data_IF_445132343856
#
_entry.id   IF_445132343856
#
_cell.length_a   1.000
_cell.length_b   1.000
_cell.length_c   1.000
_cell.angle_alpha   90.00
_cell.angle_beta   90.00
_cell.angle_gamma   90.00
#
_symmetry.space_group_name_H-M   'P 1'
#
loop_
_entity.id
_entity.type
_entity.pdbx_description
1 polymer ?
#
# COMPACT_ATOMS: atom_id res chain seq x y z
N UNK A 1 -21.32 6.95 -10.40
CA UNK A 1 -20.26 6.42 -11.15
C UNK A 1 -18.87 7.03 -10.77
N UNK A 2 -17.64 6.83 -11.16
CA UNK A 2 -16.70 7.76 -11.24
C UNK A 2 -16.56 8.34 -12.15
N UNK A 3 -15.73 9.61 -11.98
CA UNK A 3 -15.58 10.75 -13.40
C UNK A 3 -14.61 10.00 -14.46
N UNK A 4 -15.18 9.90 -15.88
CA UNK A 4 -14.04 10.26 -16.86
C UNK A 4 -13.29 11.77 -16.85
N UNK A 5 -11.96 11.59 -16.69
CA UNK A 5 -10.73 12.63 -16.22
C UNK A 5 -9.84 12.13 -17.14
N UNK A 6 -9.89 13.41 -18.40
CA UNK A 6 -8.68 13.44 -19.74
C UNK A 6 -7.38 14.11 -18.87
N UNK A 7 -7.59 15.65 -18.55
CA UNK A 7 -6.79 16.37 -17.57
C UNK A 7 -6.74 17.21 -16.61
N UNK A 8 -6.28 17.67 -15.89
CA UNK A 8 -6.65 18.34 -14.12
C UNK A 8 -7.44 19.60 -14.82
N UNK A 9 -7.89 20.02 -15.88
CA UNK A 9 -9.01 21.09 -15.64
C UNK A 9 -10.29 20.36 -15.77
N UNK A 10 -10.68 18.86 -16.64
CA UNK A 10 -11.57 18.07 -16.66
C UNK A 10 -12.08 17.76 -14.82
N UNK A 11 -10.80 17.98 -14.53
CA UNK A 11 -10.99 17.31 -12.97
C UNK A 11 -11.52 18.31 -11.91
N UNK A 12 -10.63 19.62 -12.32
CA UNK A 12 -11.31 20.63 -11.37
C UNK A 12 -12.54 21.14 -12.13
N UNK A 13 -13.71 20.84 -13.32
CA UNK A 13 -14.83 21.29 -13.39
C UNK A 13 -15.54 19.99 -13.07
N UNK A 14 -14.98 19.06 -12.70
CA UNK A 14 -16.10 17.72 -11.96
C UNK A 14 -16.21 18.35 -10.69
N UNK A 15 -15.42 18.84 -10.35
CA UNK A 15 -15.75 19.15 -8.50
C UNK A 15 -16.30 20.45 -8.60
N UNK A 16 -16.23 21.52 -9.53
CA UNK A 16 -17.06 22.82 -9.45
C UNK A 16 -18.75 22.29 -9.62
N UNK A 17 -18.70 20.99 -10.80
CA UNK A 17 -20.38 21.04 -11.44
C UNK A 17 -20.72 19.82 -10.44
N UNK A 18 -20.26 19.57 -9.45
CA UNK A 18 -20.50 18.24 -8.11
C UNK A 18 -20.51 18.54 -7.04
N UNK A 19 -21.72 19.60 -6.52
CA UNK A 19 -21.80 20.20 -5.12
C UNK A 19 -21.64 18.53 -4.00
N UNK A 20 -22.41 17.29 -4.26
CA UNK A 20 -22.10 16.42 -3.51
C UNK A 20 -21.28 15.27 -3.82
N UNK A 21 -20.03 15.55 -4.31
CA UNK A 21 -18.98 14.16 -4.62
C UNK A 21 -19.17 13.57 -3.07
N UNK A 22 -18.77 12.39 -4.01
CA UNK A 22 -19.44 10.81 -2.90
C UNK A 22 -17.37 10.87 -2.20
N UNK A 23 -17.31 10.00 -1.52
CA UNK A 23 -15.81 9.65 -0.67
C UNK A 23 -14.97 9.13 -2.17
N UNK A 24 -15.53 8.46 -2.78
CA UNK A 24 -14.67 7.26 -3.96
C UNK A 24 -14.46 8.42 -4.97
N UNK A 25 -15.43 9.18 -5.34
CA UNK A 25 -15.23 10.74 -6.45
C UNK A 25 -14.35 11.14 -5.95
N UNK A 26 -14.50 11.88 -4.77
CA UNK A 26 -13.20 12.64 -3.98
C UNK A 26 -12.18 12.21 -4.17
N UNK A 27 -12.16 10.94 -3.28
CA UNK A 27 -10.10 10.48 -3.64
C UNK A 27 -10.06 10.09 -5.29
N UNK A 28 -10.61 9.64 -6.10
CA UNK A 28 -9.97 9.22 -7.35
C UNK A 28 -9.67 10.98 -8.04
N UNK A 29 -10.77 11.83 -7.85
CA UNK A 29 -10.07 13.05 -8.35
C UNK A 29 -9.11 14.04 -7.85
N UNK A 30 -8.84 13.66 -6.07
CA UNK A 30 -7.30 14.00 -5.56
C UNK A 30 -6.06 13.09 -6.08
N UNK A 31 -7.01 11.66 -6.56
CA UNK A 31 -5.55 10.98 -6.89
C UNK A 31 -4.91 11.22 -8.30
N UNK A 32 -6.03 11.89 -9.69
CA UNK A 32 -5.76 12.15 -10.69
C UNK A 32 -5.06 13.44 -10.59
N UNK A 33 -5.58 14.27 -10.00
CA UNK A 33 -4.62 15.43 -9.93
C UNK A 33 -3.08 15.63 -9.29
N UNK A 34 -3.07 14.30 -8.02
CA UNK A 34 -1.84 14.01 -7.63
C UNK A 34 -0.82 13.56 -8.74
N UNK A 35 -1.60 12.78 -9.56
CA UNK A 35 -0.60 12.14 -10.60
C UNK A 35 -0.32 13.34 -11.99
N UNK A 36 -0.79 14.26 -11.58
CA UNK A 36 -0.85 15.29 -13.06
C UNK A 36 0.05 16.30 -12.03
N UNK A 37 0.65 16.35 -10.78
CA UNK A 37 1.85 16.81 -10.39
C UNK A 37 1.15 18.31 -9.62
N UNK A 38 -0.25 18.31 -9.20
CA UNK A 38 -0.53 19.04 -8.60
C UNK A 38 -0.15 18.96 -6.66
N UNK A 39 -0.16 20.45 -6.00
CA UNK A 39 0.94 19.97 -4.68
C UNK A 39 -0.76 19.71 -4.01
N UNK A 40 -0.41 19.20 -2.86
CA UNK A 40 -1.85 19.01 -1.66
C UNK A 40 -1.99 20.47 -0.91
N UNK A 41 -0.93 21.74 -1.28
CA UNK A 41 -1.96 22.79 -0.93
C UNK A 41 -2.88 23.21 -2.07
N UNK A 42 -2.46 23.15 -3.68
CA UNK A 42 -3.22 23.51 -4.51
C UNK A 42 -4.61 22.81 -4.72
N UNK A 43 -4.58 21.59 -4.63
CA UNK A 43 -5.77 20.57 -4.44
C UNK A 43 -6.85 21.09 -3.22
N UNK A 44 -5.98 21.35 -2.35
CA UNK A 44 -6.91 21.60 -0.87
C UNK A 44 -7.70 22.97 -0.99
N UNK A 45 -7.05 24.09 -1.74
CA UNK A 45 -7.88 25.24 -1.92
C UNK A 45 -9.07 25.25 -2.76
N UNK A 46 -8.71 24.03 -4.09
CA UNK A 46 -9.76 24.38 -4.75
C UNK A 46 -10.81 22.98 -4.10
N UNK A 47 -10.71 22.54 -3.80
CA UNK A 47 -12.02 21.30 -3.18
C UNK A 47 -12.19 21.92 -1.07
N UNK A 48 -11.93 23.01 -0.70
CA UNK A 48 -12.41 23.80 -0.13
C UNK A 48 -12.26 22.84 1.64
N UNK A 49 -10.99 22.21 1.30
CA UNK A 49 -10.38 21.11 2.69
C UNK A 49 -10.10 21.62 3.56
N UNK A 50 -10.36 22.08 4.48
CA UNK A 50 -9.71 23.23 5.73
C UNK A 50 -8.76 21.93 6.27
N UNK A 51 -8.63 21.03 6.45
CA UNK A 51 -8.01 19.94 7.28
C UNK A 51 -6.96 18.78 6.81
N UNK A 52 -5.91 19.41 6.55
CA UNK A 52 -4.39 19.06 5.89
C UNK A 52 -4.69 16.91 5.95
N UNK A 53 -5.16 16.56 7.17
CA UNK A 53 -5.51 15.32 7.33
C UNK A 53 -6.03 14.21 6.27
N UNK A 54 -7.21 15.19 5.93
CA UNK A 54 -8.50 15.07 5.49
C UNK A 54 -7.96 14.42 3.56
N UNK A 55 -7.20 15.73 3.51
CA UNK A 55 -6.81 15.71 1.65
C UNK A 55 -5.53 14.14 1.88
N UNK A 56 -5.03 14.20 2.44
CA UNK A 56 -3.71 13.04 3.07
C UNK A 56 -4.28 11.77 3.06
N UNK A 57 -5.22 11.47 3.79
CA UNK A 57 -6.41 10.29 3.64
C UNK A 57 -7.01 10.12 2.27
N UNK A 58 -7.40 10.66 1.54
CA UNK A 58 -7.97 10.58 0.33
C UNK A 58 -7.04 10.17 -0.75
N UNK A 59 -6.39 11.10 -0.64
CA UNK A 59 -4.77 10.78 -1.67
C UNK A 59 -3.92 9.76 -1.52
N UNK A 60 -3.96 9.06 -0.18
CA UNK A 60 -3.55 7.84 0.09
C UNK A 60 -3.80 7.02 -0.48
N UNK A 61 -5.26 6.50 -0.12
CA UNK A 61 -6.09 5.73 -0.60
C UNK A 61 -6.44 5.71 -2.31
N UNK A 62 -6.88 7.15 -2.64
CA UNK A 62 -6.61 6.98 -3.47
C UNK A 62 -5.69 6.63 -4.84
N UNK A 63 -4.43 7.02 -4.41
CA UNK A 63 -3.12 6.21 -5.36
C UNK A 63 -2.88 5.32 -5.06
N UNK A 64 -3.35 4.12 -3.90
CA UNK A 64 -3.45 2.97 -4.02
C UNK A 64 -4.26 2.08 -4.24
N UNK A 65 -5.35 2.51 -4.63
CA UNK A 65 -6.68 1.65 -5.05
C UNK A 65 -6.59 1.44 -6.71
N UNK A 66 -7.13 0.22 -7.30
CA UNK A 66 -7.15 -0.03 -8.79
C UNK A 66 -8.54 0.65 -8.89
N UNK A 67 -8.96 0.40 -10.26
CA UNK A 67 -10.19 0.81 -10.70
C UNK A 67 -11.21 -0.34 -10.28
N UNK A 68 -10.79 -1.77 -9.85
CA UNK A 68 -12.10 -2.12 -9.56
C UNK A 68 -12.31 -2.43 -8.26
N UNK A 69 -11.18 -2.22 -7.37
CA UNK A 69 -11.44 -1.28 -5.79
C UNK A 69 -12.62 -0.06 -5.66
N UNK A 70 -12.04 0.99 -6.55
CA UNK A 70 -12.80 1.75 -6.64
C UNK A 70 -14.18 1.68 -6.62
N UNK A 71 -14.29 1.04 -7.76
CA UNK A 71 -15.81 0.55 -8.54
C UNK A 71 -16.33 -0.14 -7.04
N UNK A 72 -15.52 -1.09 -6.55
CA UNK A 72 -16.55 -1.29 -5.22
C UNK A 72 -16.59 -0.54 -4.16
N UNK A 73 -15.50 0.10 -3.97
CA UNK A 73 -15.85 1.28 -3.10
C UNK A 73 -17.34 2.31 -3.46
N UNK A 74 -17.41 2.91 -4.65
CA UNK A 74 -18.26 3.24 -5.19
C UNK A 74 -19.87 2.93 -5.41
N UNK A 75 -20.06 1.48 -5.34
CA UNK A 75 -20.88 1.02 -5.37
C UNK A 75 -21.71 0.47 -3.84
N UNK A 76 -20.78 0.60 -2.93
CA UNK A 76 -21.37 0.16 -1.88
C UNK A 76 -20.51 1.18 -0.71
N UNK A 77 -21.20 2.43 -1.04
CA UNK A 77 -20.29 3.85 -0.05
C UNK A 77 -20.48 3.68 1.77
N UNK A 78 -21.44 2.96 1.80
CA UNK A 78 -22.18 2.90 3.38
C UNK A 78 -21.37 1.58 3.82
N UNK A 79 -21.15 0.19 3.02
CA UNK A 79 -20.18 -0.77 3.31
C UNK A 79 -18.65 -0.53 3.39
N UNK A 80 -18.25 0.15 2.82
CA UNK A 80 -16.77 0.17 2.67
C UNK A 80 -16.79 2.03 2.75
N UNK A 81 -16.38 2.23 4.25
CA UNK A 81 -15.68 3.85 4.26
C UNK A 81 -14.74 4.04 4.22
N UNK A 82 -14.48 5.12 3.88
CA UNK A 82 -12.68 5.97 3.71
C UNK A 82 -11.78 5.33 4.84
N UNK A 83 -12.50 5.10 6.26
CA UNK A 83 -11.88 4.17 7.48
C UNK A 83 -10.98 2.65 7.29
N UNK A 84 -12.45 1.97 6.49
CA UNK A 84 -11.87 0.62 6.07
C UNK A 84 -10.62 0.58 5.15
N UNK A 85 -10.61 1.37 3.86
CA UNK A 85 -9.37 1.47 3.00
C UNK A 85 -8.29 2.37 3.71
N UNK A 86 -8.31 3.23 4.47
CA UNK A 86 -7.09 3.35 4.78
C UNK A 86 -6.13 1.91 5.49
N UNK A 87 -7.40 1.58 6.64
CA UNK A 87 -6.06 0.11 7.06
C UNK A 87 -5.87 -0.83 5.64
N UNK A 88 -6.41 -0.80 4.70
CA UNK A 88 -6.05 -2.20 3.59
C UNK A 88 -5.25 -1.38 2.77
N UNK A 89 -4.87 0.20 2.47
CA UNK A 89 -4.09 0.81 1.52
C UNK A 89 -2.61 0.43 0.95
N UNK A 90 -2.13 -0.38 2.49
CA UNK A 90 -0.57 -0.40 2.44
C UNK A 90 -0.58 -1.80 1.93
N UNK A 91 -1.98 -2.89 1.66
CA UNK A 91 -1.14 -3.92 0.89
C UNK A 91 -1.24 -3.94 -0.26
N UNK A 92 -1.32 -5.15 -0.69
CA UNK A 92 -1.26 -5.80 -1.91
C UNK A 92 -2.43 -5.84 -2.54
N UNK A 93 -2.51 -5.41 -4.05
CA UNK A 93 -3.81 -5.15 -4.53
C UNK A 93 -4.67 -7.46 -4.17
N UNK A 94 -3.77 -7.55 -4.60
CA UNK A 94 -3.91 -8.92 -4.77
C UNK A 94 -4.57 -9.72 -3.14
N UNK A 95 -4.42 -8.98 -2.21
CA UNK A 95 -4.83 -9.36 -0.57
C UNK A 95 -5.53 -8.49 -0.60
N UNK A 96 -5.97 -7.04 -1.04
CA UNK A 96 -6.81 -5.96 -0.74
C UNK A 96 -8.32 -5.94 -1.22
N UNK A 97 -7.91 -6.66 -2.84
CA UNK A 97 -9.94 -6.89 -3.15
C UNK A 97 -10.57 -7.97 -2.34
N UNK A 98 -9.75 -8.95 -2.18
CA UNK A 98 -10.81 -10.38 -1.44
C UNK A 98 -10.81 -9.44 -0.33
N UNK A 99 -10.12 -9.34 0.84
CA UNK A 99 -10.42 -8.16 2.32
C UNK A 99 -11.92 -7.32 1.91
N UNK A 100 -11.63 -6.83 1.25
CA UNK A 100 -12.76 -5.25 0.61
C UNK A 100 -14.00 -6.31 0.18
N UNK A 101 -13.93 -7.20 -0.71
CA UNK A 101 -15.30 -7.83 -0.93
C UNK A 101 -15.48 -8.63 0.28
N UNK A 102 -14.89 -9.39 1.24
CA UNK A 102 -15.24 -10.10 2.65
C UNK A 102 -15.82 -9.19 3.41
N UNK A 103 -15.47 -8.04 3.55
CA UNK A 103 -15.85 -6.81 4.08
C UNK A 103 -17.80 -6.84 3.82
N UNK A 104 -18.10 -6.79 2.40
CA UNK A 104 -19.31 -6.37 2.09
C UNK A 104 -20.15 -7.63 2.42
N UNK A 105 -19.82 -8.51 2.81
CA UNK A 105 -20.79 -9.84 3.07
C UNK A 105 -20.68 -9.67 4.71
N UNK A 106 -19.64 -9.75 5.68
CA UNK A 106 -19.63 -9.89 6.47
C UNK A 106 -19.86 -8.59 7.67
N UNK A 107 -20.09 -7.50 7.03
CA UNK A 107 -20.35 -5.93 7.56
C UNK A 107 -19.66 -6.00 8.84
N UNK A 108 -18.25 -6.53 8.32
CA UNK A 108 -16.34 -5.68 9.30
C UNK A 108 -16.65 -4.59 10.06
N UNK A 109 -16.11 -3.76 11.40
CA UNK A 109 -16.05 -2.35 11.38
C UNK A 109 -14.86 -2.33 11.34
N UNK A 110 -14.50 -1.19 10.66
CA UNK A 110 -12.86 -0.97 10.99
C UNK A 110 -12.05 -1.33 11.67
N UNK A 111 -12.25 -1.68 13.28
CA UNK A 111 -11.15 -2.16 13.66
C UNK A 111 -11.13 -3.05 13.86
N UNK A 112 -12.18 -3.90 13.00
CA UNK A 112 -12.09 -5.37 13.47
C UNK A 112 -11.17 -5.47 12.30
N UNK A 113 -11.33 -5.06 11.41
CA UNK A 113 -10.80 -5.12 9.97
C UNK A 113 -8.77 -4.91 10.19
N UNK A 114 -8.58 -3.88 10.92
CA UNK A 114 -7.61 -3.07 10.94
C UNK A 114 -6.88 -4.17 12.38
N UNK A 115 -7.42 -4.85 13.61
CA UNK A 115 -6.95 -6.03 13.73
C UNK A 115 -6.60 -7.44 12.96
N UNK A 116 -7.22 -8.02 12.33
CA UNK A 116 -6.86 -8.26 11.01
C UNK A 116 -5.73 -8.35 10.47
N UNK A 117 -5.31 -7.13 9.66
CA UNK A 117 -4.39 -6.67 8.83
C UNK A 117 -3.75 -6.49 9.98
N UNK A 118 -4.11 -6.08 11.48
CA UNK A 118 -2.21 -6.18 12.29
C UNK A 118 -1.42 -7.32 12.56
N UNK A 119 -2.37 -8.45 12.70
CA UNK A 119 -2.40 -9.66 12.93
C UNK A 119 -1.53 -10.40 11.37
N UNK A 120 -2.07 -10.26 10.74
CA UNK A 120 -1.55 -10.70 9.80
C UNK A 120 0.29 -9.92 9.00
N UNK A 121 0.42 -8.72 9.20
CA UNK A 121 1.54 -8.49 9.26
C UNK A 121 2.56 -8.39 10.54
N UNK A 122 1.63 -8.74 11.88
CA UNK A 122 2.98 -9.45 12.77
C UNK A 122 2.80 -11.21 12.46
N UNK A 123 2.37 -11.92 12.18
CA UNK A 123 2.49 -13.11 11.50
C UNK A 123 4.04 -12.88 10.26
N UNK A 124 3.84 -12.01 9.61
CA UNK A 124 5.05 -11.83 8.45
C UNK A 124 5.90 -11.92 8.81
N UNK A 125 5.60 -10.65 9.97
CA UNK A 125 7.20 -10.04 10.73
C UNK A 125 8.02 -11.48 11.76
N UNK A 126 6.81 -12.45 12.16
CA UNK A 126 7.67 -13.35 13.44
C UNK A 126 8.15 -14.59 11.74
N UNK A 127 7.38 -14.72 10.73
CA UNK A 127 8.05 -15.72 10.06
C UNK A 127 9.45 -15.41 9.46
N UNK A 128 9.45 -13.82 8.58
CA UNK A 128 10.68 -13.48 8.58
C UNK A 128 11.73 -13.79 9.68
N UNK A 129 11.26 -13.20 10.89
CA UNK A 129 12.18 -13.24 12.43
C UNK A 129 12.96 -14.38 12.47
N UNK A 130 12.03 -15.70 11.80
CA UNK A 130 12.13 -17.15 12.11
C UNK A 130 13.19 -17.33 11.33
N UNK A 131 12.95 -16.63 9.94
CA UNK A 131 13.86 -17.10 8.75
C UNK A 131 15.16 -16.77 8.93
N UNK A 132 15.40 -15.78 9.25
CA UNK A 132 16.66 -14.56 10.07
C UNK A 132 17.12 -16.04 11.05
N UNK A 133 17.04 -15.94 12.23
CA UNK A 133 17.30 -16.84 13.35
C UNK A 133 17.95 -18.19 12.80
N UNK A 134 17.17 -18.63 12.06
CA UNK A 134 17.44 -20.40 11.13
C UNK A 134 18.90 -20.15 10.16
N UNK A 135 18.67 -19.02 9.71
CA UNK A 135 19.55 -18.86 8.71
C UNK A 135 21.10 -18.53 9.71
N UNK A 136 20.67 -17.57 10.67
CA UNK A 136 21.90 -16.94 11.80
C UNK A 136 22.41 -18.60 12.21
N UNK A 137 21.74 -19.27 12.68
CA UNK A 137 21.97 -20.19 13.45
C UNK A 137 22.83 -21.09 12.27
N UNK A 138 22.04 -21.59 11.17
CA UNK A 138 22.94 -22.30 10.14
C UNK A 138 24.41 -22.03 10.02
N UNK A 139 24.10 -20.76 9.65
CA UNK A 139 25.66 -19.98 8.66
C UNK A 139 26.48 -19.31 9.88
N UNK A 140 26.02 -19.25 11.77
CA UNK A 140 27.36 -19.06 12.16
C UNK A 140 27.37 -17.68 12.26
N UNK A 141 26.58 -16.59 11.84
CA UNK A 141 27.07 -15.05 11.55
C UNK A 141 25.41 -14.51 11.53
N UNK A 142 25.28 -13.07 11.62
CA UNK A 142 24.21 -12.09 11.07
C UNK A 142 23.61 -12.54 10.06
N UNK A 143 22.41 -12.36 10.05
CA UNK A 143 21.43 -12.38 8.83
C UNK A 143 20.37 -11.80 8.97
N UNK A 144 20.08 -10.51 8.02
CA UNK A 144 18.71 -9.95 7.91
C UNK A 144 18.26 -9.92 6.80
N UNK A 145 16.88 -10.24 6.28
CA UNK A 145 16.02 -10.41 5.56
C UNK A 145 14.99 -9.03 5.97
N UNK A 146 15.27 -8.54 4.54
CA UNK A 146 13.99 -7.06 3.90
C UNK A 146 13.46 -7.64 3.13
N UNK A 147 11.92 -7.93 3.31
CA UNK A 147 11.06 -8.96 2.52
C UNK A 147 10.12 -7.57 1.84
N UNK A 148 9.79 -7.14 0.89
CA UNK A 148 8.90 -6.03 0.74
C UNK A 148 7.64 -7.05 -0.27
N UNK A 149 6.55 -7.30 0.69
CA UNK A 149 5.65 -7.91 -0.23
C UNK A 149 4.57 -6.72 -0.26
N UNK A 150 5.29 -5.91 -1.08
CA UNK A 150 4.30 -5.17 -2.32
C UNK A 150 5.15 -5.53 -3.52
N UNK A 151 6.41 -5.68 -3.73
CA UNK A 151 7.05 -6.02 -5.09
C UNK A 151 7.16 -7.14 -5.12
N UNK A 152 7.08 -8.12 -4.42
CA UNK A 152 7.84 -9.75 -4.57
C UNK A 152 9.00 -9.53 -4.57
N UNK A 153 10.21 -8.78 -3.86
CA UNK A 153 11.41 -8.75 -3.51
C UNK A 153 11.77 -8.47 -2.38
N UNK A 154 12.98 -9.15 -2.09
CA UNK A 154 13.73 -8.63 -1.14
C UNK A 154 14.89 -8.40 -1.18
N UNK A 155 15.50 -8.04 0.19
CA UNK A 155 17.11 -7.94 0.25
C UNK A 155 17.55 -9.01 1.76
N UNK A 156 18.14 -10.27 1.22
CA UNK A 156 19.10 -10.18 2.20
C UNK A 156 20.38 -9.71 2.91
N UNK A 157 20.98 -9.70 3.89
CA UNK A 157 22.39 -8.77 4.05
C UNK A 157 23.05 -10.35 5.25
N UNK A 158 24.13 -10.43 4.83
CA UNK A 158 25.10 -11.08 5.33
C UNK A 158 26.33 -10.32 5.64
N UNK A 159 26.16 -10.40 6.80
CA UNK A 159 27.47 -10.20 7.48
C UNK A 159 29.19 -11.23 7.15
N UNK A 160 30.28 -10.12 7.03
CA UNK A 160 31.04 -11.32 6.70
C UNK A 160 32.37 -10.96 7.43
N UNK A 161 33.54 -11.75 7.84
CA UNK A 161 34.38 -11.26 8.88
C UNK A 161 35.78 -11.46 8.76
N UNK A 162 35.88 -10.98 7.14
CA UNK A 162 37.70 -11.60 6.54
C UNK A 162 37.02 -11.83 5.14
N UNK A 163 38.37 -11.29 3.98
CA UNK A 163 37.99 -11.92 2.99
C UNK A 163 38.02 -13.11 2.61
N UNK A 164 38.28 -14.28 3.10
CA UNK A 164 38.23 -15.36 2.49
C UNK A 164 36.97 -16.20 3.22
N UNK A 165 36.12 -15.49 3.98
CA UNK A 165 34.71 -15.28 4.84
C UNK A 165 33.88 -14.99 3.71
N UNK A 166 34.56 -13.89 2.89
CA UNK A 166 33.62 -13.70 2.00
C UNK A 166 33.95 -14.60 0.51
N UNK A 167 35.01 -14.65 0.29
CA UNK A 167 35.61 -15.78 -1.01
C UNK A 167 34.35 -16.92 -0.73
N UNK A 168 34.50 -17.94 0.72
CA UNK A 168 34.00 -18.86 0.72
C UNK A 168 32.07 -18.07 0.66
N UNK A 169 31.69 -17.28 1.44
CA UNK A 169 30.34 -17.03 1.01
C UNK A 169 29.77 -17.04 -0.75
N UNK A 170 30.53 -16.62 -1.01
CA UNK A 170 30.84 -15.63 -2.76
C UNK A 170 30.36 -17.39 -3.46
N UNK A 171 31.56 -17.90 -3.28
CA UNK A 171 31.64 -19.12 -3.45
C UNK A 171 30.11 -20.40 -3.59
N UNK A 172 30.14 -20.22 -1.87
CA UNK A 172 28.56 -20.95 -1.52
C UNK A 172 27.26 -20.18 -2.08
N UNK A 173 27.17 -18.82 -2.90
CA UNK A 173 26.09 -18.18 -3.51
C UNK A 173 26.31 -18.70 -4.84
N UNK A 174 27.25 -19.75 -5.28
CA UNK A 174 27.59 -19.98 -6.49
C UNK A 174 27.87 -18.92 -7.60
N UNK A 175 28.68 -17.78 -6.52
CA UNK A 175 29.67 -17.29 -7.88
C UNK A 175 31.60 -18.02 -7.80
N UNK A 176 31.66 -17.88 -8.94
CA UNK A 176 32.64 -18.36 -9.29
C UNK A 176 33.99 -17.31 -10.20
N UNK A 177 34.71 -17.32 -9.63
CA UNK A 177 35.36 -16.15 -9.60
C UNK A 177 36.48 -16.18 -10.90
N UNK A 178 36.36 -17.51 -11.62
CA UNK A 178 37.19 -17.96 -12.77
C UNK A 178 36.66 -17.47 -13.75
N UNK A 179 36.68 -17.00 -14.39
CA UNK A 179 37.41 -16.45 -15.95
C UNK A 179 38.64 -15.71 -15.72
#
# INVERSE_FOLDING_TARGET
MLPFLIDSQDALDFLRNTPDITDPQRAFVIAFLSREGWTNRQIRSHLGIDKVYTLTHFKRVGLALTDTEFTLWEKNPERITLGHLRVVCHLKPTVREPLLRKLLAQRQSVSKLHGLVRGQVQHSNADIKRYENQMEDILGRAVKIQFDPARQCGKLTLDFYGLDDLDLLSTTLGFKSEE
#
